data_IF_066719067329
#
_entry.id   IF_066719067329
#
_cell.length_a   1.000
_cell.length_b   1.000
_cell.length_c   1.000
_cell.angle_alpha   90.00
_cell.angle_beta   90.00
_cell.angle_gamma   90.00
#
_symmetry.space_group_name_H-M   'P 1'
#
loop_
_entity.id
_entity.type
_entity.pdbx_description
1 polymer ?
#
# COMPACT_ATOMS: atom_id res chain seq x y z
N UNK A 1 -71.63 9.91 -9.56
CA UNK A 1 -70.77 10.92 -8.89
C UNK A 1 -69.55 10.05 -8.01
N UNK A 2 -68.82 9.32 -9.11
CA UNK A 2 -67.72 8.84 -9.00
C UNK A 2 -66.69 8.87 -10.03
N UNK A 3 -65.85 9.07 -10.13
CA UNK A 3 -64.86 9.55 -11.11
C UNK A 3 -63.61 9.76 -10.64
N UNK A 4 -63.74 10.83 -9.80
CA UNK A 4 -62.18 12.31 -9.61
C UNK A 4 -61.41 11.91 -8.62
N UNK A 5 -62.14 10.64 -7.64
CA UNK A 5 -60.88 10.09 -6.53
C UNK A 5 -60.22 9.71 -6.88
N UNK A 6 -60.34 8.53 -7.71
CA UNK A 6 -59.35 6.99 -7.76
C UNK A 6 -57.76 7.60 -8.57
N UNK A 7 -58.18 8.67 -8.97
CA UNK A 7 -57.08 9.19 -10.52
C UNK A 7 -55.74 9.76 -9.74
N UNK A 8 -56.07 10.71 -8.20
CA UNK A 8 -55.16 10.68 -7.44
C UNK A 8 -54.22 10.08 -6.34
N UNK A 9 -54.86 8.87 -6.54
CA UNK A 9 -54.13 8.06 -5.58
C UNK A 9 -53.17 6.81 -6.18
N UNK A 10 -53.05 6.59 -7.67
CA UNK A 10 -52.38 6.12 -8.58
C UNK A 10 -50.62 7.34 -8.80
N UNK A 11 -51.11 8.30 -8.86
CA UNK A 11 -49.51 9.12 -8.97
C UNK A 11 -49.08 9.41 -7.58
N UNK A 12 -49.38 9.23 -6.67
CA UNK A 12 -48.52 9.18 -5.53
C UNK A 12 -47.37 8.17 -5.64
N UNK A 13 -48.23 7.25 -5.69
CA UNK A 13 -47.24 5.57 -5.68
C UNK A 13 -46.20 5.84 -6.75
N UNK A 14 -45.91 6.38 -8.03
CA UNK A 14 -45.38 6.35 -9.04
C UNK A 14 -44.26 7.07 -8.36
N UNK A 15 -44.32 8.49 -7.04
CA UNK A 15 -43.17 9.09 -6.83
C UNK A 15 -42.20 8.54 -6.43
N UNK A 16 -42.13 7.11 -5.66
CA UNK A 16 -41.70 6.58 -4.44
C UNK A 16 -40.22 5.97 -5.18
N UNK A 17 -40.51 5.12 -6.63
CA UNK A 17 -39.86 4.55 -6.50
C UNK A 17 -38.20 5.30 -7.78
N UNK A 18 -38.39 6.31 -7.21
CA UNK A 18 -36.95 7.03 -8.09
C UNK A 18 -36.25 7.62 -6.63
N UNK A 19 -35.58 7.34 -5.50
CA UNK A 19 -34.74 7.43 -4.39
C UNK A 19 -34.22 5.63 -3.64
N UNK A 20 -34.05 5.02 -4.95
CA UNK A 20 -32.94 4.30 -4.56
C UNK A 20 -31.74 5.23 -5.03
N UNK A 21 -31.53 6.39 -3.95
CA UNK A 21 -29.86 6.34 -3.99
C UNK A 21 -29.03 5.11 -4.30
N UNK A 22 -28.53 5.25 -5.18
CA UNK A 22 -27.50 4.36 -5.61
C UNK A 22 -25.94 4.86 -4.95
N UNK A 23 -26.04 5.06 -3.74
CA UNK A 23 -24.61 5.24 -2.82
C UNK A 23 -23.90 4.74 -4.29
N UNK A 24 -23.54 5.14 -5.53
CA UNK A 24 -22.11 4.80 -5.83
C UNK A 24 -21.20 5.05 -4.92
N UNK A 25 -20.85 4.24 -3.76
CA UNK A 25 -19.46 4.15 -3.21
C UNK A 25 -18.40 3.26 -4.52
N UNK A 26 -18.29 4.54 -5.59
CA UNK A 26 -17.74 4.23 -6.54
C UNK A 26 -16.03 4.33 -5.65
N UNK A 27 -15.50 3.37 -5.44
CA UNK A 27 -14.43 2.60 -4.91
C UNK A 27 -13.58 3.41 -6.21
N UNK A 28 -12.92 4.90 -5.84
CA UNK A 28 -12.22 5.58 -6.77
C UNK A 28 -10.50 4.50 -6.96
N UNK A 29 -10.80 3.47 -7.56
CA UNK A 29 -9.13 2.74 -7.86
C UNK A 29 -8.00 3.70 -8.23
N UNK A 30 -7.07 3.68 -7.20
CA UNK A 30 -6.01 4.91 -7.27
C UNK A 30 -5.22 4.06 -8.50
N UNK A 31 -5.16 4.77 -9.99
CA UNK A 31 -3.97 4.52 -10.50
C UNK A 31 -3.44 5.35 -10.64
N UNK A 32 -1.68 4.55 -11.25
CA UNK A 32 -0.45 5.86 -11.28
C UNK A 32 -0.52 5.68 -12.76
N UNK A 33 0.34 6.67 -13.25
CA UNK A 33 1.33 6.89 -14.73
C UNK A 33 2.67 6.19 -14.73
N UNK A 34 3.68 6.19 -15.75
CA UNK A 34 4.90 5.97 -15.63
C UNK A 34 5.15 7.15 -15.08
N UNK A 35 4.78 8.58 -15.41
CA UNK A 35 5.27 9.90 -14.88
C UNK A 35 5.16 10.17 -13.56
N UNK A 36 4.32 9.66 -12.87
CA UNK A 36 4.34 9.18 -11.64
C UNK A 36 4.94 8.67 -11.08
N UNK A 37 6.09 7.38 -11.38
CA UNK A 37 6.35 6.51 -10.81
C UNK A 37 7.77 7.42 -10.73
N UNK A 38 8.09 8.84 -11.58
CA UNK A 38 9.36 9.54 -11.10
C UNK A 38 9.19 9.71 -9.78
N UNK A 39 8.21 10.52 -9.01
CA UNK A 39 8.60 10.34 -7.38
C UNK A 39 9.52 9.34 -7.05
N UNK A 40 8.76 8.34 -7.17
CA UNK A 40 9.70 7.28 -6.22
C UNK A 40 11.03 6.88 -6.14
N UNK A 41 11.72 7.33 -7.85
CA UNK A 41 13.23 7.22 -8.29
C UNK A 41 13.73 8.20 -9.01
N UNK A 42 13.05 9.63 -8.86
CA UNK A 42 13.71 10.93 -9.23
C UNK A 42 14.36 11.09 -10.56
N UNK A 43 13.92 10.07 -11.57
CA UNK A 43 14.59 9.85 -12.97
C UNK A 43 15.96 9.47 -13.05
N UNK A 44 16.32 8.35 -11.65
CA UNK A 44 17.38 7.73 -12.00
C UNK A 44 17.33 6.97 -10.70
N UNK A 45 18.25 7.43 -9.84
CA UNK A 45 17.79 6.49 -8.19
C UNK A 45 17.14 7.25 -7.45
N UNK A 46 16.73 7.13 -6.15
CA UNK A 46 15.90 7.81 -5.14
C UNK A 46 15.82 6.88 -3.32
N UNK A 47 16.74 7.66 -2.46
CA UNK A 47 16.50 6.78 -1.42
C UNK A 47 15.90 7.14 -0.31
N UNK A 48 15.19 6.19 0.24
CA UNK A 48 13.89 6.73 0.92
C UNK A 48 13.83 5.46 2.64
N UNK A 49 13.52 5.70 3.47
CA UNK A 49 13.53 5.26 4.58
C UNK A 49 12.30 4.96 5.11
N UNK A 50 11.86 3.78 6.13
CA UNK A 50 10.29 3.57 6.23
C UNK A 50 10.18 4.65 7.67
N UNK A 51 9.32 5.34 7.54
CA UNK A 51 8.47 6.14 9.11
C UNK A 51 8.15 5.31 9.98
N UNK A 52 7.46 4.29 9.64
CA UNK A 52 6.47 3.83 10.41
C UNK A 52 6.19 2.71 8.91
N UNK A 53 6.46 1.31 10.13
CA UNK A 53 5.83 -0.29 9.64
C UNK A 53 4.38 -0.32 10.23
N UNK A 54 3.21 -0.74 9.79
CA UNK A 54 1.50 -1.17 10.72
C UNK A 54 1.68 -2.84 10.67
N UNK A 55 0.48 -2.95 11.67
CA UNK A 55 -0.17 -4.17 11.31
C UNK A 55 -1.81 -4.06 11.16
N UNK A 56 -2.20 -2.47 11.62
CA UNK A 56 -3.28 -2.20 11.36
C UNK A 56 -2.81 -0.78 11.41
N UNK A 57 -3.24 0.23 10.10
CA UNK A 57 -2.52 1.52 9.80
C UNK A 57 -3.93 2.33 10.37
N UNK A 58 -5.48 1.74 10.31
CA UNK A 58 -6.49 2.28 10.48
C UNK A 58 -6.77 2.72 12.10
N UNK A 59 -6.02 1.55 12.86
CA UNK A 59 -6.04 1.59 14.50
C UNK A 59 -4.94 2.20 15.00
N UNK A 60 -3.52 2.61 14.09
CA UNK A 60 -2.63 3.15 14.20
C UNK A 60 -1.27 2.22 15.31
N UNK A 61 -1.51 0.46 14.90
CA UNK A 61 -1.11 -0.40 15.49
C UNK A 61 -0.06 -0.93 14.67
N UNK A 62 1.66 -0.14 15.54
CA UNK A 62 2.85 -0.74 15.06
C UNK A 62 2.66 -2.37 14.69
N UNK A 63 3.13 -2.47 13.79
CA UNK A 63 4.06 -3.73 13.56
C UNK A 63 5.57 -4.22 14.64
N UNK A 64 5.18 -5.33 15.10
CA UNK A 64 6.57 -5.88 16.12
C UNK A 64 7.98 -5.66 15.66
N UNK A 65 8.26 -5.52 13.69
CA UNK A 65 9.01 -5.33 12.96
C UNK A 65 9.17 -3.32 12.96
N UNK A 66 8.63 -2.81 13.24
CA UNK A 66 8.69 -1.30 12.86
C UNK A 66 10.14 -0.89 12.84
N UNK A 67 10.77 -1.20 14.18
CA UNK A 67 11.62 -0.65 13.89
C UNK A 67 13.12 -1.12 13.69
N UNK A 68 12.79 -2.36 13.32
CA UNK A 68 14.09 -2.87 12.54
C UNK A 68 14.08 -2.51 10.58
N UNK A 69 12.50 -2.39 10.33
CA UNK A 69 12.08 -2.06 9.31
C UNK A 69 13.00 -0.14 8.83
N UNK A 70 12.81 0.48 10.30
CA UNK A 70 13.19 2.27 10.40
C UNK A 70 14.61 2.31 9.80
N UNK A 71 15.02 1.06 10.80
CA UNK A 71 16.67 1.23 10.47
C UNK A 71 17.51 1.26 8.97
N UNK A 72 16.48 0.26 8.37
CA UNK A 72 16.74 0.79 6.76
C UNK A 72 16.95 1.63 5.94
N UNK A 73 17.52 1.30 5.11
CA UNK A 73 17.33 2.29 3.53
C UNK A 73 16.98 1.47 2.10
N UNK A 74 16.00 2.07 1.76
CA UNK A 74 15.69 1.21 0.43
C UNK A 74 15.83 2.52 -0.85
N UNK A 75 16.93 2.07 -1.82
CA UNK A 75 17.32 3.03 -3.27
C UNK A 75 16.40 2.35 -4.24
N UNK A 76 15.24 3.18 -5.12
CA UNK A 76 14.35 2.84 -5.84
C UNK A 76 15.50 3.50 -7.45
N UNK A 77 15.46 2.02 -8.02
CA UNK A 77 16.00 2.44 -9.67
C UNK A 77 14.70 2.97 -10.29
N UNK A 78 15.22 3.57 -11.55
CA UNK A 78 14.37 4.19 -13.06
C UNK A 78 14.16 2.46 -13.59
N UNK A 79 15.45 1.87 -13.70
CA UNK A 79 15.55 1.05 -15.10
C UNK A 79 15.56 -0.45 -14.18
N UNK A 80 15.34 -0.76 -12.99
CA UNK A 80 15.00 -2.07 -12.15
C UNK A 80 14.02 -2.16 -11.59
N UNK A 81 13.21 -3.02 -11.46
CA UNK A 81 12.42 -3.32 -10.73
C UNK A 81 12.67 -4.26 -9.16
N UNK A 82 14.27 -3.73 -9.38
CA UNK A 82 14.87 -4.38 -7.99
C UNK A 82 14.95 -3.01 -6.77
N UNK A 83 14.65 -3.01 -5.90
CA UNK A 83 15.16 -1.78 -4.59
C UNK A 83 15.66 -2.69 -4.10
N UNK A 84 17.53 -1.98 -4.04
CA UNK A 84 18.25 -2.70 -2.98
C UNK A 84 17.92 -1.93 -1.71
N UNK A 85 18.11 -2.67 -0.84
CA UNK A 85 17.81 -2.35 0.74
C UNK A 85 19.64 -2.53 0.92
N UNK A 86 19.59 -1.84 1.79
CA UNK A 86 20.71 -1.52 2.51
C UNK A 86 20.05 -1.72 4.01
N UNK A 87 20.57 -3.28 4.80
CA UNK A 87 19.92 -3.31 5.78
C UNK A 87 20.69 -2.72 7.24
N UNK A 88 19.80 -2.13 8.39
CA UNK A 88 20.46 -1.68 9.43
C UNK A 88 20.77 -2.54 10.10
N UNK A 89 21.60 -1.98 11.60
CA UNK A 89 21.87 -2.72 12.56
C UNK A 89 20.91 -3.71 13.72
N UNK A 90 19.83 -3.23 13.66
CA UNK A 90 18.57 -3.59 14.10
C UNK A 90 18.11 -4.99 12.84
N UNK A 91 18.30 -6.46 13.40
CA UNK A 91 17.25 -7.42 12.40
C UNK A 91 16.18 -8.11 13.32
N UNK A 92 15.21 -7.83 12.24
CA UNK A 92 13.64 -8.03 12.27
C UNK A 92 13.24 -9.84 12.11
N UNK A 93 14.30 -10.42 11.64
CA UNK A 93 14.20 -12.02 12.42
C UNK A 93 15.24 -12.67 12.55
N UNK A 94 16.62 -11.93 12.84
CA UNK A 94 17.67 -12.36 12.87
C UNK A 94 17.86 -12.23 14.70
N UNK A 95 18.07 -13.88 15.40
CA UNK A 95 18.86 -13.73 16.71
C UNK A 95 20.06 -13.86 15.98
N UNK A 96 20.98 -12.48 17.50
CA UNK A 96 22.25 -12.05 17.00
C UNK A 96 23.23 -13.00 16.95
N UNK A 97 23.90 -12.61 15.25
CA UNK A 97 25.16 -13.34 15.20
C UNK A 97 24.32 -14.10 13.85
N UNK A 98 23.02 -14.37 13.38
CA UNK A 98 22.65 -14.90 11.96
C UNK A 98 22.76 -13.64 10.77
N UNK A 99 23.20 -14.41 9.54
CA UNK A 99 23.11 -13.42 7.97
C UNK A 99 21.32 -13.04 7.72
N UNK A 100 21.07 -12.36 7.45
CA UNK A 100 19.50 -11.46 7.24
C UNK A 100 20.08 -11.12 6.10
N UNK A 101 18.82 -11.53 5.35
CA UNK A 101 18.13 -10.90 3.64
C UNK A 101 17.16 -10.57 3.67
N UNK A 102 17.20 -9.05 2.82
CA UNK A 102 16.22 -8.93 2.49
C UNK A 102 16.09 -8.39 1.13
N UNK A 103 15.13 -9.10 0.42
CA UNK A 103 15.06 -8.35 -0.76
C UNK A 103 13.46 -7.88 -1.34
N UNK A 104 13.29 -6.62 -1.97
CA UNK A 104 12.40 -6.08 -2.31
C UNK A 104 11.84 -5.90 -3.69
N UNK A 105 10.77 -6.44 -4.38
CA UNK A 105 10.83 -6.30 -6.06
C UNK A 105 9.41 -5.03 -5.48
N UNK A 106 9.75 -4.14 -6.67
CA UNK A 106 8.39 -3.39 -7.37
C UNK A 106 7.85 -3.96 -8.95
N UNK A 107 6.58 -3.83 -8.65
CA UNK A 107 5.71 -4.08 -10.35
C UNK A 107 4.50 -3.20 -10.14
N UNK A 108 5.16 -2.43 -11.93
CA UNK A 108 3.85 -1.72 -12.83
C UNK A 108 3.43 -2.28 -13.36
N UNK A 109 2.14 -2.57 -13.28
CA UNK A 109 0.99 -3.14 -14.24
C UNK A 109 0.11 -1.76 -15.20
N UNK A 110 1.29 -1.08 -16.09
CA UNK A 110 0.56 -0.27 -16.85
C UNK A 110 -0.69 -0.10 -17.53
N UNK A 111 -1.57 -1.04 -17.92
CA UNK A 111 -2.36 -0.82 -18.25
C UNK A 111 -3.74 -1.01 -17.36
N UNK A 112 -3.37 -0.72 -15.68
CA UNK A 112 -4.07 -0.74 -14.26
C UNK A 112 -3.66 0.57 -13.62
N UNK A 113 -2.87 0.33 -14.07
CA UNK A 113 -1.82 1.61 -12.98
C UNK A 113 -1.51 1.40 -11.71
N UNK A 114 -1.69 0.28 -11.73
CA UNK A 114 -1.36 -0.74 -9.80
C UNK A 114 0.17 -0.43 -9.73
N UNK A 115 0.74 -0.65 -8.74
CA UNK A 115 1.94 -0.77 -8.49
C UNK A 115 1.89 -1.09 -7.02
N UNK A 116 2.70 -2.76 -6.62
CA UNK A 116 2.87 -3.36 -6.02
C UNK A 116 4.27 -3.51 -5.85
N UNK A 117 4.46 -3.67 -4.49
CA UNK A 117 5.90 -4.34 -3.90
C UNK A 117 5.67 -5.65 -3.09
N UNK A 118 7.01 -6.40 -3.43
CA UNK A 118 6.94 -7.89 -2.96
C UNK A 118 8.15 -7.44 -2.00
N UNK A 119 8.17 -8.17 -0.56
CA UNK A 119 9.05 -7.66 0.34
C UNK A 119 8.93 -9.39 1.04
N UNK A 120 10.63 -10.01 0.97
CA UNK A 120 10.94 -10.92 1.50
C UNK A 120 11.97 -10.84 2.26
N UNK A 121 11.90 -11.10 3.32
CA UNK A 121 12.88 -10.82 4.53
C UNK A 121 13.44 -12.23 5.18
N UNK A 122 14.08 -13.37 5.01
CA UNK A 122 14.63 -14.20 5.78
C UNK A 122 15.89 -13.96 6.61
N UNK A 123 15.85 -14.87 7.38
CA UNK A 123 17.40 -15.54 7.80
C UNK A 123 17.44 -17.25 7.77
N UNK A 124 18.28 -17.39 8.02
CA UNK A 124 19.06 -18.87 8.01
C UNK A 124 19.77 -19.32 9.04
N UNK A 125 19.58 -20.08 9.87
CA UNK A 125 20.56 -20.91 10.83
C UNK A 125 20.53 -22.07 10.69
N UNK A 126 21.73 -22.63 9.72
CA UNK A 126 22.28 -24.31 9.53
C UNK A 126 21.02 -24.82 9.24
N UNK A 127 19.94 -24.97 9.68
CA UNK A 127 18.71 -25.79 9.28
C UNK A 127 17.58 -25.34 9.92
N UNK A 128 17.69 -24.23 10.42
CA UNK A 128 16.37 -22.84 10.65
C UNK A 128 16.10 -22.26 9.66
N UNK A 129 14.97 -21.91 9.28
CA UNK A 129 14.76 -20.68 8.18
C UNK A 129 13.77 -19.96 8.26
N UNK A 130 13.64 -18.86 8.81
CA UNK A 130 12.42 -17.87 8.99
C UNK A 130 12.32 -17.06 7.77
N UNK A 131 11.15 -17.00 7.50
CA UNK A 131 10.69 -15.83 6.48
C UNK A 131 9.58 -15.21 6.61
N UNK A 132 9.60 -13.59 6.62
CA UNK A 132 8.79 -12.87 6.54
C UNK A 132 8.32 -12.22 4.74
N UNK A 133 7.47 -12.72 4.13
CA UNK A 133 6.74 -12.58 2.42
C UNK A 133 5.30 -11.45 3.16
N UNK A 134 5.35 -10.44 2.26
CA UNK A 134 4.18 -10.36 2.10
C UNK A 134 4.11 -8.83 0.72
N UNK A 135 2.81 -8.95 0.56
CA UNK A 135 2.74 -7.96 -1.02
C UNK A 135 1.70 -6.83 -0.27
N UNK A 136 2.15 -5.63 -0.87
CA UNK A 136 1.29 -4.35 -0.58
C UNK A 136 1.44 -3.31 -1.57
N UNK A 137 0.10 -2.98 -2.13
CA UNK A 137 -0.12 -2.09 -3.28
C UNK A 137 0.08 -0.51 -2.95
N UNK A 138 0.44 0.34 -4.31
CA UNK A 138 0.69 1.55 -3.61
C UNK A 138 -0.45 2.41 -3.39
N UNK A 139 -0.59 3.10 -1.98
CA UNK A 139 -1.69 3.66 -2.12
C UNK A 139 -1.69 5.19 -1.99
N UNK A 140 -0.38 5.66 -1.60
CA UNK A 140 -0.37 7.30 -1.77
C UNK A 140 1.10 7.38 -2.42
N UNK A 141 1.28 8.09 -3.05
CA UNK A 141 2.78 8.87 -3.63
C UNK A 141 2.75 10.11 -4.32
N UNK A 142 3.73 10.51 -3.30
CA UNK A 142 4.14 12.46 -3.53
C UNK A 142 5.70 12.50 -3.33
N UNK A 143 6.02 13.48 -3.50
CA UNK A 143 7.65 13.54 -4.09
C UNK A 143 8.28 13.29 -2.29
N UNK A 144 7.93 12.97 -0.79
CA UNK A 144 8.66 12.75 0.32
C UNK A 144 7.76 11.53 0.96
N UNK A 145 6.55 11.27 0.31
CA UNK A 145 5.86 10.29 1.06
C UNK A 145 5.26 8.95 -0.18
N UNK A 146 5.66 7.80 0.23
CA UNK A 146 5.05 6.51 -0.81
C UNK A 146 4.27 6.16 0.81
N UNK A 147 2.80 5.48 0.11
CA UNK A 147 2.22 4.48 1.31
C UNK A 147 2.14 2.94 0.65
N UNK A 148 2.69 2.04 1.31
CA UNK A 148 2.14 0.60 0.48
C UNK A 148 1.45 0.14 1.40
N UNK A 149 0.10 -0.44 1.33
CA UNK A 149 -0.39 -1.50 2.25
C UNK A 149 -1.10 -2.52 1.41
N UNK A 150 -2.03 -3.45 2.51
CA UNK A 150 -2.57 -4.91 1.89
C UNK A 150 -4.06 -4.10 2.65
N UNK A 151 -5.12 -4.74 1.97
CA UNK A 151 -6.18 -4.54 2.18
C UNK A 151 -7.18 -3.50 1.59
N UNK A 152 -8.46 -2.74 1.99
CA UNK A 152 -9.44 -1.82 1.19
C UNK A 152 -9.20 -0.16 1.32
N UNK A 153 -9.34 0.33 0.50
CA UNK A 153 -9.29 1.96 1.17
C UNK A 153 -10.19 2.30 2.41
N UNK A 154 -9.83 2.45 3.38
CA UNK A 154 -10.15 2.90 4.68
C UNK A 154 -10.54 1.77 5.68
N UNK A 155 -9.84 0.86 4.92
CA UNK A 155 -9.21 -0.58 5.92
C UNK A 155 -7.75 -1.49 5.91
N UNK A 156 -7.06 -0.20 6.08
CA UNK A 156 -5.70 -0.94 5.47
C UNK A 156 -5.05 -1.53 6.78
N UNK A 157 -4.88 -2.99 6.44
CA UNK A 157 -3.83 -3.56 7.51
C UNK A 157 -2.62 -3.18 7.17
N UNK A 158 -1.75 -4.70 6.87
CA UNK A 158 -0.04 -3.90 6.97
C UNK A 158 -0.18 -2.87 6.00
N UNK A 159 1.02 -1.87 6.47
CA UNK A 159 1.41 -1.30 5.92
C UNK A 159 2.67 -0.45 5.78
N UNK A 160 3.35 0.09 5.31
CA UNK A 160 4.95 0.45 5.12
C UNK A 160 4.36 1.86 4.79
N UNK A 161 4.85 2.55 5.37
CA UNK A 161 5.04 4.17 5.24
C UNK A 161 6.86 4.59 4.67
N UNK A 162 6.69 4.92 3.52
CA UNK A 162 8.25 5.64 3.14
C UNK A 162 8.38 6.95 3.14
N UNK A 163 9.20 7.35 3.84
CA UNK A 163 9.47 8.93 3.89
C UNK A 163 10.90 9.48 3.29
N UNK A 164 10.76 10.16 1.93
CA UNK A 164 12.21 10.69 1.47
C UNK A 164 13.54 10.61 2.48
N UNK A 165 14.53 10.37 2.26
CA UNK A 165 15.84 10.51 2.57
C UNK A 165 16.39 12.03 2.15
N UNK A 166 16.24 12.91 3.47
CA UNK A 166 16.72 14.17 3.55
C UNK A 166 18.53 13.68 3.26
N UNK A 167 19.02 14.52 1.97
CA UNK A 167 20.25 14.19 2.11
C UNK A 167 21.02 15.63 3.02
#
# INVERSE_FOLDING_TARGET
MIKIKFLLLLTTILLIAISCSNSDDTVVEISYSAEDLQKMHSNSSKSWRIDNFYDDYEQNILSDFNDCYKDDTFNFFKDTNIIETQLGDMPCVSIIGNQEIATITYNFYENTGEVFINVTRSETNGTNFKTLFFLLELEELSDTKMVFSSGEKGNYGKTLVFVSKKN
#
